data_IF_479671794369
#
_entry.id   IF_479671794369
#
_cell.length_a   1.000
_cell.length_b   1.000
_cell.length_c   1.000
_cell.angle_alpha   90.00
_cell.angle_beta   90.00
_cell.angle_gamma   90.00
#
_symmetry.space_group_name_H-M   'P 1'
#
loop_
_entity.id
_entity.type
_entity.pdbx_description
1 polymer ?
#
# COMPACT_ATOMS: atom_id res chain seq x y z
N UNK A 1 26.85 -0.49 2.23
CA UNK A 1 26.26 0.55 1.66
C UNK A 1 25.17 1.38 1.51
N UNK A 2 24.67 2.60 2.22
CA UNK A 2 23.67 3.08 2.23
C UNK A 2 22.87 3.67 1.59
N UNK A 3 21.56 2.87 2.43
CA UNK A 3 20.23 2.73 0.85
C UNK A 3 19.78 4.29 0.48
N UNK A 4 20.01 4.24 -0.87
CA UNK A 4 19.91 5.41 -1.90
C UNK A 4 18.44 5.89 -1.06
N UNK A 5 18.41 7.09 -1.10
CA UNK A 5 17.02 8.28 -0.38
C UNK A 5 16.09 7.99 -1.77
N UNK A 6 15.18 7.40 -1.52
CA UNK A 6 14.08 6.97 -2.70
C UNK A 6 12.84 8.12 -2.18
N UNK A 7 11.85 8.11 -2.96
CA UNK A 7 10.62 8.77 -2.45
C UNK A 7 9.71 7.70 -2.65
N UNK A 8 8.41 7.45 -1.88
CA UNK A 8 7.22 6.60 -2.03
C UNK A 8 6.66 6.66 -3.82
N UNK A 9 6.68 5.73 -4.36
CA UNK A 9 5.97 5.89 -6.17
C UNK A 9 4.92 6.78 -5.97
N UNK A 10 4.29 7.11 -6.93
CA UNK A 10 2.70 7.25 -6.87
C UNK A 10 2.11 6.54 -8.11
N UNK A 11 0.81 6.22 -7.64
CA UNK A 11 -0.24 5.07 -8.35
C UNK A 11 -1.39 5.91 -8.40
N UNK A 12 -1.38 5.98 -9.99
CA UNK A 12 -2.75 6.92 -10.40
C UNK A 12 -2.93 7.80 -9.41
N UNK A 13 -1.86 8.59 -8.88
CA UNK A 13 -2.07 9.98 -8.32
C UNK A 13 -2.45 9.75 -6.83
N UNK A 14 -2.26 8.44 -6.49
CA UNK A 14 -2.22 7.90 -5.01
C UNK A 14 -0.80 8.14 -4.52
N UNK A 15 -0.35 9.39 -3.21
CA UNK A 15 0.79 8.80 -2.70
C UNK A 15 0.60 8.77 -1.45
N UNK A 16 1.55 7.98 -0.44
CA UNK A 16 1.59 8.43 0.56
C UNK A 16 2.07 9.47 1.63
N UNK A 17 0.94 10.20 2.67
CA UNK A 17 0.95 11.27 3.29
C UNK A 17 -0.23 11.74 2.82
N UNK A 18 -1.03 11.51 1.55
CA UNK A 18 -1.96 12.03 1.03
C UNK A 18 -3.40 11.84 1.82
N UNK A 19 -4.42 12.92 2.37
CA UNK A 19 -5.47 12.75 2.97
C UNK A 19 -6.81 12.12 2.71
N UNK A 20 -7.64 11.38 3.39
CA UNK A 20 -8.61 10.97 2.92
C UNK A 20 -9.47 11.68 2.12
N UNK A 21 -9.42 13.51 2.75
CA UNK A 21 -10.27 14.10 1.69
C UNK A 21 -9.45 14.31 0.47
N UNK A 22 -8.42 14.48 0.52
CA UNK A 22 -7.68 14.25 -0.74
C UNK A 22 -8.05 12.86 -1.86
N UNK A 23 -7.87 12.02 -0.98
CA UNK A 23 -8.47 10.66 -1.68
C UNK A 23 -9.45 10.12 -2.17
N UNK A 24 -10.41 10.80 -1.59
CA UNK A 24 -12.04 11.07 -2.04
C UNK A 24 -12.12 11.75 -3.42
N UNK A 25 -11.35 12.77 -3.35
CA UNK A 25 -11.55 14.01 -4.52
C UNK A 25 -11.39 12.81 -5.61
N UNK A 26 -9.93 12.26 -5.70
CA UNK A 26 -9.20 11.30 -6.78
C UNK A 26 -10.46 10.26 -7.01
N UNK A 27 -11.43 9.31 -6.13
CA UNK A 27 -11.57 8.05 -5.69
C UNK A 27 -13.29 8.17 -4.87
N UNK A 28 -13.88 8.91 -5.50
CA UNK A 28 -15.55 9.79 -5.00
C UNK A 28 -16.55 8.18 -4.62
N UNK A 29 -16.02 6.86 -5.40
CA UNK A 29 -16.26 5.52 -5.26
C UNK A 29 -16.13 4.94 -4.07
N UNK A 30 -14.80 5.55 -3.03
CA UNK A 30 -14.15 4.47 -2.41
C UNK A 30 -15.16 4.24 -1.19
N UNK A 31 -15.47 3.30 -1.18
CA UNK A 31 -16.20 2.48 0.31
C UNK A 31 -15.34 2.37 1.62
N UNK A 32 -16.04 2.79 2.63
CA UNK A 32 -15.20 2.76 4.00
C UNK A 32 -15.67 1.56 4.51
N UNK A 33 -14.63 0.84 4.73
CA UNK A 33 -14.84 -0.71 4.83
C UNK A 33 -14.00 -1.01 6.06
N UNK A 34 -13.62 0.05 7.31
CA UNK A 34 -12.83 -0.39 8.23
C UNK A 34 -12.68 0.83 9.04
N UNK A 35 -13.02 1.14 9.90
CA UNK A 35 -12.85 2.31 11.36
C UNK A 35 -12.76 2.34 12.54
N UNK A 36 -11.40 2.42 12.98
CA UNK A 36 -10.75 2.08 14.03
C UNK A 36 -10.21 3.31 14.60
N UNK A 37 -11.59 4.09 15.51
CA UNK A 37 -11.39 5.49 16.01
C UNK A 37 -10.58 4.94 17.41
N UNK A 38 -10.22 4.25 17.78
CA UNK A 38 -9.20 3.80 19.26
C UNK A 38 -7.82 4.01 18.76
N UNK A 39 -7.86 3.49 17.61
CA UNK A 39 -6.45 3.77 16.84
C UNK A 39 -5.98 4.56 15.92
N UNK A 40 -7.22 5.23 15.55
CA UNK A 40 -7.24 6.24 14.81
C UNK A 40 -6.99 5.87 12.84
N UNK A 41 -7.53 4.81 13.03
CA UNK A 41 -6.96 3.87 11.81
C UNK A 41 -8.56 4.11 10.62
N UNK A 42 -8.73 4.50 9.52
CA UNK A 42 -9.53 4.45 8.24
C UNK A 42 -8.85 3.76 7.27
N UNK A 43 -9.53 2.82 6.66
CA UNK A 43 -9.67 1.49 5.35
C UNK A 43 -11.04 1.95 4.93
N UNK A 44 -10.01 2.61 3.23
CA UNK A 44 -10.97 2.64 1.93
C UNK A 44 -10.66 1.57 0.72
N UNK A 45 -11.69 1.17 0.13
CA UNK A 45 -11.65 -0.24 -0.94
C UNK A 45 -12.34 0.94 -1.89
N UNK A 46 -11.77 0.44 -2.91
CA UNK A 46 -12.34 1.03 -4.42
C UNK A 46 -12.13 -0.33 -5.47
N UNK A 47 -13.22 -0.88 -5.64
CA UNK A 47 -13.54 -1.52 -7.02
C UNK A 47 -13.48 -1.04 -7.78
N UNK A 48 -12.92 -1.80 -8.86
CA UNK A 48 -12.90 -1.07 -10.49
C UNK A 48 -14.60 -1.64 -11.29
N UNK A 49 -15.30 -0.87 -11.25
CA UNK A 49 -16.36 -0.99 -11.59
C UNK A 49 -16.52 0.15 -13.15
N UNK A 50 -15.41 0.00 -13.51
CA UNK A 50 -15.49 0.49 -15.14
C UNK A 50 -14.71 2.11 -14.61
N UNK A 51 -14.64 2.66 -13.50
CA UNK A 51 -13.63 3.57 -13.30
C UNK A 51 -12.02 4.04 -14.18
N UNK A 52 -11.53 4.45 -15.41
CA UNK A 52 -10.86 4.75 -15.98
C UNK A 52 -9.40 5.10 -15.28
N UNK A 53 -9.68 5.63 -13.88
CA UNK A 53 -8.24 6.10 -13.40
C UNK A 53 -7.91 4.48 -12.61
N UNK A 54 -8.87 3.35 -12.86
CA UNK A 54 -8.19 2.15 -12.41
C UNK A 54 -7.73 1.30 -13.03
N UNK A 55 -7.46 1.50 -14.94
CA UNK A 55 -7.70 1.13 -15.64
C UNK A 55 -6.43 -0.03 -15.68
N UNK A 56 -6.19 -1.38 -15.65
CA UNK A 56 -5.55 -2.58 -15.25
C UNK A 56 -5.40 -2.80 -13.91
N UNK A 57 -6.30 -2.26 -13.13
CA UNK A 57 -6.27 -2.85 -11.53
C UNK A 57 -7.67 -3.53 -11.27
N UNK A 58 -7.89 -4.30 -10.39
CA UNK A 58 -9.50 -4.74 -10.06
C UNK A 58 -10.07 -4.04 -9.32
N UNK A 59 -8.66 -3.99 -8.24
CA UNK A 59 -8.65 -2.66 -6.84
C UNK A 59 -7.92 -2.46 -6.25
N UNK A 60 -7.91 -1.14 -5.64
CA UNK A 60 -7.34 -0.08 -4.73
C UNK A 60 -7.75 -0.13 -3.34
N UNK A 61 -6.88 -1.07 -2.28
CA UNK A 61 -6.86 -0.84 -0.69
C UNK A 61 -6.16 0.21 -0.45
N UNK A 62 -6.53 1.26 0.63
CA UNK A 62 -5.69 2.11 1.47
C UNK A 62 -5.88 2.62 2.52
N UNK A 63 -5.56 2.51 3.45
CA UNK A 63 -5.36 2.50 4.76
C UNK A 63 -4.64 4.16 5.02
N UNK A 64 -5.31 4.31 6.00
CA UNK A 64 -5.41 6.09 7.08
C UNK A 64 -5.20 6.01 8.19
N UNK A 65 -3.93 6.48 8.59
CA UNK A 65 -3.63 6.73 10.33
C UNK A 65 -3.85 8.21 10.18
N UNK A 66 -4.36 8.78 11.13
CA UNK A 66 -4.48 10.00 11.62
C UNK A 66 -5.18 10.81 10.56
N UNK A 67 -5.84 10.35 9.60
CA UNK A 67 -6.13 11.41 7.89
C UNK A 67 -5.25 10.94 7.11
N UNK A 68 -3.86 10.62 7.69
CA UNK A 68 -2.65 10.42 6.42
C UNK A 68 -2.63 8.97 5.30
N UNK A 69 -2.80 8.60 4.01
CA UNK A 69 -2.34 7.44 4.02
C UNK A 69 -0.90 6.88 4.31
N UNK A 70 -1.50 6.02 5.13
CA UNK A 70 0.22 5.35 4.86
C UNK A 70 0.16 3.61 4.43
N UNK A 71 -1.05 3.43 3.91
CA UNK A 71 -0.54 1.77 3.44
C UNK A 71 -1.75 2.02 2.19
N UNK A 72 -1.02 1.39 0.59
CA UNK A 72 -2.06 1.15 -0.28
C UNK A 72 -1.28 -0.32 -0.93
N UNK A 73 -3.10 -1.04 -1.26
CA UNK A 73 -2.39 -1.93 -2.05
C UNK A 73 -3.36 -2.39 -3.68
N UNK A 74 -2.59 -2.49 -4.30
CA UNK A 74 -3.68 -3.09 -5.90
C UNK A 74 -3.11 -4.19 -6.17
N UNK A 75 -4.02 -4.74 -6.68
CA UNK A 75 -4.14 -5.98 -7.78
C UNK A 75 -4.92 -5.48 -9.16
N UNK A 76 -3.62 -6.26 -9.83
CA UNK A 76 -3.58 -5.37 -11.11
C UNK A 76 -4.50 -6.96 -11.66
N UNK A 77 -4.92 -7.01 -13.32
CA UNK A 77 -6.00 -7.69 -13.58
C UNK A 77 -5.37 -8.40 -14.43
N UNK A 78 -5.45 -9.51 -15.54
CA UNK A 78 -4.92 -10.34 -16.97
C UNK A 78 -4.66 -9.06 -18.13
N UNK A 79 -5.38 -7.87 -17.93
CA UNK A 79 -5.24 -7.36 -19.26
C UNK A 79 -3.81 -6.26 -19.42
N UNK A 80 -2.93 -6.63 -18.49
CA UNK A 80 -1.89 -6.62 -18.80
C UNK A 80 -1.29 -7.84 -18.56
N UNK A 81 -0.37 -8.42 -19.73
CA UNK A 81 0.03 -10.19 -19.19
C UNK A 81 1.89 -9.68 -18.77
N UNK A 82 1.90 -10.61 -18.24
CA UNK A 82 3.11 -10.52 -17.33
C UNK A 82 3.86 -11.96 -17.09
N UNK A 83 4.80 -12.50 -17.69
CA UNK A 83 5.62 -13.59 -17.73
C UNK A 83 5.99 -14.27 -15.99
N UNK A 84 6.17 -13.00 -15.22
CA UNK A 84 6.11 -13.63 -13.95
C UNK A 84 7.02 -12.18 -12.84
N UNK A 85 6.51 -12.18 -11.61
CA UNK A 85 7.21 -11.46 -10.84
C UNK A 85 8.13 -10.64 -11.32
N UNK A 86 9.76 -10.95 -11.90
CA UNK A 86 10.61 -10.45 -12.01
C UNK A 86 10.08 -9.57 -13.23
N UNK A 87 9.75 -10.20 -13.97
CA UNK A 87 9.51 -8.81 -15.47
C UNK A 87 8.52 -7.87 -14.79
N UNK A 88 7.06 -8.69 -13.89
CA UNK A 88 6.65 -7.28 -13.24
C UNK A 88 7.22 -6.44 -12.45
N UNK A 89 8.26 -6.58 -11.83
CA UNK A 89 8.77 -5.58 -10.93
C UNK A 89 9.97 -4.58 -11.63
N UNK A 90 10.40 -5.30 -12.65
CA UNK A 90 11.14 -4.16 -13.76
C UNK A 90 10.47 -3.01 -14.54
N UNK A 91 9.70 -3.63 -14.81
CA UNK A 91 8.69 -2.71 -16.02
C UNK A 91 7.65 -1.97 -14.04
N UNK A 92 7.58 -2.37 -13.07
CA UNK A 92 6.59 -1.64 -12.09
C UNK A 92 7.98 -0.85 -11.53
N UNK A 93 9.14 -0.89 -11.60
CA UNK A 93 9.95 -0.51 -11.45
C UNK A 93 10.50 0.89 -12.22
N UNK A 94 10.59 0.85 -13.61
CA UNK A 94 10.59 1.95 -14.62
C UNK A 94 9.90 2.66 -14.52
N UNK A 95 8.49 2.31 -14.85
CA UNK A 95 7.36 3.22 -14.62
C UNK A 95 7.00 4.17 -13.41
N UNK A 96 7.70 3.91 -12.08
CA UNK A 96 8.00 4.00 -11.04
C UNK A 96 9.02 5.50 -10.88
N UNK A 97 10.12 5.02 -11.20
CA UNK A 97 11.44 5.35 -10.75
C UNK A 97 12.25 4.50 -9.75
N UNK A 98 10.94 3.63 -9.37
CA UNK A 98 11.74 3.03 -8.41
C UNK A 98 13.32 1.93 -8.87
N UNK A 99 14.61 1.94 -8.02
CA UNK A 99 15.24 0.96 -7.95
C UNK A 99 14.69 -0.45 -8.38
N UNK A 100 15.65 -1.28 -9.65
CA UNK A 100 14.75 -2.56 -9.90
C UNK A 100 15.74 -3.97 -9.06
N UNK A 101 16.55 -3.90 -8.39
CA UNK A 101 16.87 -4.96 -7.32
C UNK A 101 16.39 -4.78 -6.23
N UNK A 102 15.29 -5.80 -6.20
CA UNK A 102 14.52 -5.85 -5.32
C UNK A 102 14.91 -7.64 -4.54
N UNK A 103 14.72 -7.83 -3.70
CA UNK A 103 15.01 -9.14 -2.19
C UNK A 103 13.70 -9.85 -2.58
N UNK A 104 13.79 -11.13 -2.44
CA UNK A 104 12.76 -11.96 -2.53
C UNK A 104 12.99 -12.97 -3.28
N UNK A 105 12.08 -14.27 -3.08
CA UNK A 105 12.04 -15.45 -3.45
C UNK A 105 10.36 -15.93 -4.13
N UNK A 106 10.62 -17.00 -4.94
CA UNK A 106 9.80 -16.95 -5.50
C UNK A 106 8.80 -16.22 -6.27
N UNK A 107 7.89 -16.45 -5.66
CA UNK A 107 7.00 -15.22 -6.55
C UNK A 107 6.21 -13.93 -5.47
N UNK A 108 7.40 -13.34 -4.48
CA UNK A 108 7.52 -11.97 -3.61
C UNK A 108 8.81 -11.39 -4.27
N UNK A 109 8.81 -9.95 -4.17
CA UNK A 109 10.11 -9.04 -4.23
C UNK A 109 9.69 -8.09 -3.43
N UNK A 110 10.24 -7.66 -2.30
CA UNK A 110 9.98 -6.27 -1.70
C UNK A 110 11.70 -5.42 -1.51
N UNK A 111 10.99 -4.41 -1.69
CA UNK A 111 12.26 -3.43 -1.74
C UNK A 111 11.83 -2.27 -0.27
N UNK A 112 12.65 -2.25 -0.08
CA UNK A 112 12.70 -1.68 1.80
C UNK A 112 13.96 -0.60 1.25
N UNK A 113 13.07 1.17 1.74
CA UNK A 113 13.45 1.77 1.69
C UNK A 113 13.61 2.72 2.86
N UNK A 114 14.48 3.77 3.06
CA UNK A 114 14.33 4.35 4.31
C UNK A 114 13.27 4.64 4.87
N UNK A 115 12.40 5.32 4.43
CA UNK A 115 10.68 5.88 5.19
C UNK A 115 9.99 4.27 4.57
N UNK A 116 9.82 4.18 3.76
CA UNK A 116 8.83 3.24 3.34
C UNK A 116 9.09 1.94 2.52
N UNK A 117 8.41 0.81 2.49
CA UNK A 117 8.71 -0.26 1.91
C UNK A 117 7.99 -0.55 0.90
N UNK A 118 8.20 -1.31 -0.38
CA UNK A 118 7.33 -2.04 -1.76
C UNK A 118 7.41 -3.43 -1.48
N UNK A 119 6.46 -4.04 -1.83
CA UNK A 119 5.98 -5.29 -2.01
C UNK A 119 5.51 -5.11 -3.20
N UNK A 120 5.89 -6.20 -4.34
CA UNK A 120 5.39 -6.92 -4.89
C UNK A 120 5.06 -8.67 -4.89
N UNK A 121 3.84 -9.21 -4.94
CA UNK A 121 3.62 -10.46 -5.28
C UNK A 121 3.02 -11.21 -5.99
N UNK A 122 2.33 -12.66 -6.73
CA UNK A 122 1.55 -13.18 -6.95
C UNK A 122 0.55 -13.48 -6.22
N UNK A 123 -0.60 -12.62 -6.45
CA UNK A 123 -2.24 -13.32 -5.79
C UNK A 123 -2.91 -13.71 -7.08
N UNK A 124 -3.68 -14.71 -5.92
CA UNK A 124 -4.19 -15.58 -7.37
C UNK A 124 -4.08 -15.71 -8.56
N UNK A 125 -2.88 -15.44 -9.11
CA UNK A 125 -1.98 -15.31 -10.47
C UNK A 125 -1.91 -13.99 -11.06
N UNK A 126 -2.61 -12.93 -10.51
CA UNK A 126 -2.30 -11.43 -10.87
C UNK A 126 -1.04 -10.90 -9.87
N UNK A 127 -0.07 -9.75 -10.28
CA UNK A 127 0.11 -9.21 -9.36
C UNK A 127 -0.22 -8.59 -8.66
N UNK A 128 0.08 -8.56 -7.61
CA UNK A 128 -0.22 -7.32 -6.68
C UNK A 128 0.94 -6.51 -6.13
N UNK A 129 0.48 -4.93 -5.86
CA UNK A 129 1.66 -4.17 -5.39
C UNK A 129 1.00 -3.48 -3.97
N UNK A 130 1.87 -3.63 -2.90
CA UNK A 130 1.59 -3.01 -1.88
C UNK A 130 2.63 -1.86 -1.14
N UNK A 131 2.71 -0.43 -0.81
CA UNK A 131 3.35 0.29 -0.30
C UNK A 131 3.08 0.68 1.21
N UNK A 132 4.17 0.81 1.79
CA UNK A 132 3.60 0.94 2.88
C UNK A 132 4.80 2.09 3.88
N UNK A 133 4.28 2.96 4.64
CA UNK A 133 5.39 3.92 5.39
C UNK A 133 5.54 3.08 6.54
N UNK A 134 6.44 3.21 6.79
CA UNK A 134 7.12 2.38 7.83
C UNK A 134 7.24 3.32 9.24
N UNK A 135 7.05 4.32 9.66
CA UNK A 135 7.38 5.06 10.38
C UNK A 135 5.35 5.32 10.87
N UNK A 136 4.57 5.42 10.09
CA UNK A 136 3.15 5.24 10.30
C UNK A 136 2.71 3.56 11.28
N UNK A 137 3.35 2.57 10.64
CA UNK A 137 3.02 1.43 11.13
C UNK A 137 3.63 1.06 12.30
N UNK A 138 5.02 1.04 12.20
CA UNK A 138 5.50 1.13 13.78
C UNK A 138 4.06 2.30 15.05
N UNK A 139 3.92 3.53 14.44
CA UNK A 139 2.88 4.35 15.35
C UNK A 139 1.64 2.74 15.86
N UNK A 140 0.97 2.53 14.41
CA UNK A 140 -0.28 2.10 14.47
C UNK A 140 0.20 0.60 15.48
N UNK A 141 1.19 -0.35 14.91
CA UNK A 141 1.49 -1.03 15.96
C UNK A 141 1.81 -0.79 17.32
N UNK A 142 2.43 0.58 17.77
CA UNK A 142 2.39 0.91 19.25
C UNK A 142 0.98 0.69 19.84
N UNK A 143 -0.04 1.81 19.12
CA UNK A 143 -1.32 2.00 19.82
C UNK A 143 -2.20 0.78 20.23
N UNK A 144 -1.96 -0.49 19.21
CA UNK A 144 -2.21 -1.75 19.04
C UNK A 144 -2.01 -2.17 20.27
N UNK A 145 -0.52 -2.35 20.62
CA UNK A 145 -0.31 -3.03 22.03
C UNK A 145 -0.75 -2.11 23.14
N UNK A 146 -0.65 -1.26 23.24
CA UNK A 146 -1.08 -0.51 24.15
C UNK A 146 -2.66 -0.48 24.82
N UNK A 147 -3.87 -0.94 23.66
CA UNK A 147 -5.23 -1.75 23.96
C UNK A 147 -5.12 -2.82 24.14
N UNK A 148 -4.05 -3.71 23.82
CA UNK A 148 -3.77 -5.30 24.45
C UNK A 148 -3.73 -5.32 25.56
N UNK A 149 -2.28 -4.63 26.39
CA UNK A 149 -2.29 -4.07 27.77
C UNK A 149 -3.56 -4.02 28.63
N UNK A 150 -3.22 -4.65 29.59
CA UNK A 150 -4.77 -4.22 30.36
C UNK A 150 -4.23 -3.71 31.29
N UNK A 151 -4.17 -1.51 31.39
CA UNK A 151 -3.69 -1.23 32.30
C UNK A 151 -4.93 -1.41 33.51
N UNK A 152 -5.30 -2.43 34.21
CA UNK A 152 -6.07 -2.47 35.48
C UNK A 152 -5.49 -4.03 35.87
N UNK A 153 -4.28 -4.60 36.21
CA UNK A 153 -3.54 -4.87 37.45
C UNK A 153 -3.04 -4.44 38.27
N UNK A 154 -3.85 -3.41 39.30
CA UNK A 154 -2.94 -3.04 40.32
C UNK A 154 -3.06 -4.06 41.66
N UNK A 155 -2.07 -4.61 42.43
CA UNK A 155 -2.03 -5.71 43.38
C UNK A 155 -3.51 -5.26 44.60
#
# INVERSE_FOLDING_TARGET
MLPTVQDPPVIRGVRLGMTATQFRTLYPRAQEVRKRSEVGELVLHNVNVGDPRLKGMSDLWTYFLDGELYFLATDYTDQIEWKGIDQFVEQFSKATGLRTKWEGYFEDRTLRCHSFVVKAEINAGHPRVMIQDRAAVLKLNKREDQLKSPANFRP
#
